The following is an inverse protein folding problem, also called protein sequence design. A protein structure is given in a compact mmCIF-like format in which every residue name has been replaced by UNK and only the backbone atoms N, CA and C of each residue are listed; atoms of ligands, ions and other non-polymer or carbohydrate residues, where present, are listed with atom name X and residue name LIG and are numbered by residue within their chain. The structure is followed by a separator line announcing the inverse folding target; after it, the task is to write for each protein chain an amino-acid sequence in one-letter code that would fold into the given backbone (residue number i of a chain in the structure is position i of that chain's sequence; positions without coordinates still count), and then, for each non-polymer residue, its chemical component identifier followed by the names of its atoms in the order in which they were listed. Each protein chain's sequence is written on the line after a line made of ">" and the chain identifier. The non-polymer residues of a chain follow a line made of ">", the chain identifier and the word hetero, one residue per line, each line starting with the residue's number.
data_IF_607009167928
#
_entry.id   IF_607009167928
#
_cell.length_a   1.000
_cell.length_b   1.000
_cell.length_c   1.000
_cell.angle_alpha   90.00
_cell.angle_beta   90.00
_cell.angle_gamma   90.00
#
_symmetry.space_group_name_H-M   'P 1'
#
loop_
_entity.id
_entity.type
_entity.pdbx_description
1 polymer ?
#
# COMPACT_ATOMS: atom_id res chain seq x y z
N UNK A 1 41.95 65.62 -7.57
CA UNK A 1 43.53 64.68 -7.66
C UNK A 1 42.77 63.17 -7.49
N UNK A 2 42.10 62.65 -8.45
CA UNK A 2 42.57 60.99 -8.89
C UNK A 2 42.63 59.85 -7.85
N UNK A 3 42.27 58.84 -8.60
CA UNK A 3 42.25 57.82 -9.53
C UNK A 3 41.33 56.76 -9.68
N UNK A 4 40.82 56.27 -10.42
CA UNK A 4 40.00 54.92 -10.79
C UNK A 4 41.11 54.20 -10.78
N UNK A 5 40.60 52.94 -10.76
CA UNK A 5 40.83 51.53 -11.75
C UNK A 5 40.70 49.98 -10.32
N UNK A 6 39.55 49.48 -10.81
CA UNK A 6 39.33 48.28 -11.80
C UNK A 6 39.64 47.16 -11.46
N UNK A 7 38.65 45.97 -11.48
CA UNK A 7 38.68 44.61 -12.14
C UNK A 7 37.69 43.86 -11.44
N UNK A 8 36.36 43.90 -11.94
CA UNK A 8 35.77 43.08 -12.97
C UNK A 8 34.91 42.18 -12.39
N UNK A 9 33.80 41.36 -12.67
CA UNK A 9 33.42 40.30 -12.91
C UNK A 9 33.64 38.64 -12.26
N UNK A 10 33.29 38.05 -11.17
CA UNK A 10 32.35 37.11 -10.40
C UNK A 10 30.98 36.87 -10.59
N UNK A 11 30.78 36.17 -11.74
CA UNK A 11 29.20 35.44 -12.52
C UNK A 11 28.52 34.69 -11.12
N UNK A 12 27.60 35.63 -10.27
CA UNK A 12 26.40 34.83 -9.24
C UNK A 12 25.63 33.99 -10.09
N UNK A 13 26.03 32.88 -10.65
CA UNK A 13 24.91 31.91 -10.47
C UNK A 13 24.56 31.05 -9.10
N UNK A 14 23.73 31.50 -8.48
CA UNK A 14 22.94 30.95 -7.87
C UNK A 14 21.96 30.06 -8.11
N UNK A 15 22.20 29.03 -9.14
CA UNK A 15 21.46 27.77 -9.06
C UNK A 15 21.34 27.08 -8.30
N UNK A 16 20.32 27.64 -7.25
CA UNK A 16 19.06 27.14 -6.46
C UNK A 16 18.28 26.27 -7.11
N UNK A 17 18.73 24.75 -7.49
CA UNK A 17 18.03 23.48 -8.12
C UNK A 17 16.88 23.45 -7.00
N UNK A 18 15.41 23.52 -7.25
CA UNK A 18 14.56 23.53 -6.76
C UNK A 18 14.56 22.18 -6.07
N UNK A 19 15.22 21.93 -4.44
CA UNK A 19 14.74 20.75 -4.23
C UNK A 19 13.57 20.15 -4.44
N UNK A 20 13.14 18.62 -5.03
CA UNK A 20 12.21 18.74 -5.65
C UNK A 20 11.00 18.30 -4.07
N UNK A 21 9.92 19.16 -4.21
CA UNK A 21 9.00 18.83 -3.82
C UNK A 21 8.64 17.28 -3.46
N UNK A 22 8.50 17.48 -1.77
CA UNK A 22 8.03 16.00 -1.48
C UNK A 22 6.71 16.04 -1.90
N UNK A 23 6.44 14.61 -2.52
CA UNK A 23 4.90 14.15 -3.21
C UNK A 23 3.89 14.26 -2.01
N UNK A 24 2.61 14.70 -2.02
CA UNK A 24 1.93 15.07 -0.93
C UNK A 24 1.20 13.44 -1.31
N UNK A 25 0.85 13.06 0.55
CA UNK A 25 -0.01 11.33 0.29
C UNK A 25 -1.18 11.37 -0.92
N UNK A 26 -1.68 12.82 -0.70
CA UNK A 26 -3.03 12.90 -1.30
C UNK A 26 -2.67 12.65 -2.99
N UNK A 27 -1.54 13.16 -3.42
CA UNK A 27 -1.20 13.14 -5.07
C UNK A 27 -0.89 11.77 -5.44
N UNK A 28 -0.38 10.86 -4.60
CA UNK A 28 0.28 9.79 -4.08
C UNK A 28 -0.93 8.52 -4.42
N UNK A 29 -2.44 8.71 -3.78
CA UNK A 29 -3.32 7.74 -3.56
C UNK A 29 -4.27 8.25 -4.37
N UNK A 30 -4.59 9.72 -4.91
CA UNK A 30 -5.34 9.82 -6.00
C UNK A 30 -5.66 8.93 -7.19
N UNK A 31 -4.68 8.40 -7.55
CA UNK A 31 -4.59 7.47 -9.18
C UNK A 31 -4.65 5.85 -8.59
N UNK A 32 -4.82 5.79 -7.62
CA UNK A 32 -4.56 4.21 -7.69
C UNK A 32 -5.80 3.41 -7.77
N UNK A 33 -5.55 2.35 -8.03
CA UNK A 33 -6.34 1.49 -9.28
C UNK A 33 -5.97 0.09 -8.71
N UNK A 34 -4.59 -0.34 -8.31
CA UNK A 34 -4.37 -1.37 -7.22
C UNK A 34 -3.81 -1.52 -6.08
N UNK A 35 -4.49 -2.51 -5.42
CA UNK A 35 -4.25 -2.45 -3.83
C UNK A 35 -3.67 -3.73 -3.70
N UNK A 36 -2.52 -3.84 -3.50
CA UNK A 36 -2.06 -4.81 -2.62
C UNK A 36 -1.19 -4.99 -1.30
N UNK A 37 -1.85 -6.20 -0.71
CA UNK A 37 -2.09 -6.38 0.45
C UNK A 37 -0.57 -8.13 0.67
N UNK A 38 0.19 -7.76 1.77
CA UNK A 38 0.83 -8.55 2.34
C UNK A 38 -0.02 -9.45 3.31
N UNK A 39 -0.28 -10.80 3.75
CA UNK A 39 -1.00 -11.46 4.65
C UNK A 39 -0.70 -11.64 5.84
N UNK A 40 0.70 -11.67 6.06
CA UNK A 40 0.92 -11.95 7.86
C UNK A 40 1.75 -10.93 8.09
N UNK A 41 0.73 -10.23 9.49
CA UNK A 41 1.49 -9.14 10.03
C UNK A 41 0.92 -7.92 9.30
N UNK A 42 -0.14 -7.66 8.05
CA UNK A 42 -0.90 -7.08 7.46
C UNK A 42 -2.41 -7.37 7.80
N UNK A 43 -2.73 -8.51 7.04
CA UNK A 43 -4.29 -8.86 7.04
C UNK A 43 -4.44 -9.75 8.40
N UNK A 44 -3.00 -9.62 9.27
CA UNK A 44 -3.44 -10.75 10.25
C UNK A 44 -2.30 -9.93 11.54
N UNK A 45 -2.53 -10.74 12.57
CA UNK A 45 -1.71 -9.98 13.50
C UNK A 45 -0.30 -10.68 13.31
N UNK A 46 -0.12 -11.25 12.55
CA UNK A 46 1.07 -12.15 12.46
C UNK A 46 1.49 -13.43 13.31
N UNK A 47 0.33 -13.95 14.08
CA UNK A 47 0.49 -14.82 14.41
C UNK A 47 -0.14 -16.22 13.52
N UNK A 48 0.51 -17.67 13.60
CA UNK A 48 0.49 -18.83 13.06
C UNK A 48 -0.02 -19.03 14.23
N UNK A 49 -1.61 -20.08 14.25
CA UNK A 49 -1.93 -21.34 14.73
C UNK A 49 -1.88 -22.03 14.68
N UNK A 50 -0.88 -23.22 14.97
CA UNK A 50 -0.76 -24.51 14.94
C UNK A 50 -1.79 -25.44 15.74
N UNK A 51 -2.47 -26.07 14.78
CA UNK A 51 -2.87 -27.66 15.23
C UNK A 51 -1.84 -28.27 15.98
N UNK A 52 -2.26 -29.94 16.44
CA UNK A 52 -1.79 -31.15 16.38
C UNK A 52 -1.01 -31.66 14.98
N UNK A 53 -1.86 -31.51 13.91
CA UNK A 53 -1.40 -31.86 12.59
C UNK A 53 -0.52 -31.47 12.00
N UNK A 54 -0.52 -29.91 12.15
CA UNK A 54 0.34 -28.94 11.55
C UNK A 54 -0.20 -27.73 10.49
N UNK A 55 -1.69 -28.28 11.20
CA UNK A 55 -2.82 -27.59 9.92
C UNK A 55 -2.36 -25.88 10.60
N UNK A 56 -2.67 -24.99 9.72
CA UNK A 56 -2.21 -23.48 9.99
C UNK A 56 -3.64 -22.74 10.22
N UNK A 57 -4.11 -22.00 11.01
CA UNK A 57 -5.05 -20.63 11.38
C UNK A 57 -4.35 -19.64 11.32
N UNK A 58 -5.43 -18.51 11.08
CA UNK A 58 -4.91 -17.39 11.27
C UNK A 58 -6.09 -16.17 11.87
N UNK A 59 -5.76 -15.22 12.30
CA UNK A 59 -7.06 -14.46 12.80
C UNK A 59 -7.22 -13.25 11.95
N UNK A 60 -8.22 -12.88 10.66
CA UNK A 60 -8.39 -11.45 10.44
C UNK A 60 -9.06 -10.62 10.99
N UNK A 61 -9.13 -9.57 10.62
CA UNK A 61 -10.29 -8.48 11.28
C UNK A 61 -11.28 -8.53 9.84
N UNK A 62 -12.46 -8.15 11.05
CA UNK A 62 -13.78 -7.53 10.02
C UNK A 62 -13.97 -6.59 9.64
N UNK A 63 -13.37 -5.45 10.41
CA UNK A 63 -13.67 -4.11 9.67
C UNK A 63 -12.20 -4.26 8.04
N UNK A 64 -11.36 -5.23 8.12
CA UNK A 64 -10.45 -4.77 7.21
C UNK A 64 -11.12 -5.43 6.05
N UNK A 65 -11.92 -6.70 6.52
CA UNK A 65 -12.97 -7.32 5.39
C UNK A 65 -13.77 -6.53 4.73
N UNK A 66 -14.63 -5.41 5.34
CA UNK A 66 -15.65 -4.43 4.57
C UNK A 66 -14.25 -3.38 3.78
N UNK A 67 -13.24 -3.16 4.94
CA UNK A 67 -12.18 -1.99 3.83
C UNK A 67 -12.09 -2.48 2.18
N UNK A 68 -11.67 -4.19 2.24
CA UNK A 68 -11.51 -4.61 0.93
C UNK A 68 -12.39 -4.43 -0.24
N UNK A 69 -14.03 -4.79 0.62
CA UNK A 69 -15.14 -4.53 -0.17
C UNK A 69 -15.59 -3.23 -0.73
N UNK A 70 -14.98 -2.43 -0.22
CA UNK A 70 -15.17 -0.77 -0.04
C UNK A 70 -14.20 0.08 -1.27
N UNK A 71 -13.14 -1.31 -1.12
CA UNK A 71 -11.85 -0.85 -2.00
C UNK A 71 -12.82 -1.41 -3.80
N UNK A 72 -13.02 -2.39 -3.94
CA UNK A 72 -13.30 -2.95 -4.57
C UNK A 72 -14.92 -2.35 -5.09
N UNK A 73 -15.49 -1.82 -4.28
CA UNK A 73 -16.72 -0.96 -4.75
C UNK A 73 -16.65 0.49 -5.29
N UNK A 74 -15.44 0.89 -5.02
CA UNK A 74 -14.56 2.13 -5.34
C UNK A 74 -14.10 2.24 -6.82
N UNK A 75 -13.94 0.81 -7.40
CA UNK A 75 -13.37 0.51 -8.42
C UNK A 75 -11.54 0.20 -8.58
N UNK A 76 -11.26 0.19 -7.32
CA UNK A 76 -9.55 -0.61 -6.65
C UNK A 76 -10.05 -1.37 -6.08
N UNK A 77 -9.28 -2.12 -7.67
CA UNK A 77 -8.55 -3.95 -7.70
C UNK A 77 -7.71 -3.87 -6.27
N UNK A 78 -7.77 -5.33 -5.90
CA UNK A 78 -7.26 -5.89 -5.01
C UNK A 78 -6.27 -7.09 -4.77
N UNK A 79 -5.25 -7.23 -4.88
CA UNK A 79 -4.51 -8.52 -4.81
C UNK A 79 -3.68 -8.97 -3.72
N UNK A 80 -3.87 -9.62 -3.52
CA UNK A 80 -2.84 -10.59 -2.32
C UNK A 80 -1.66 -11.24 -2.73
N UNK A 81 -0.39 -10.63 -2.16
CA UNK A 81 0.58 -11.38 -2.03
C UNK A 81 1.58 -12.63 -0.87
N UNK A 82 1.74 -13.61 -0.98
CA UNK A 82 2.05 -14.26 0.93
C UNK A 82 3.09 -15.24 0.21
N UNK A 83 3.86 -15.07 0.95
CA UNK A 83 5.31 -16.35 1.25
C UNK A 83 4.72 -17.80 1.80
N UNK A 84 3.24 -17.35 2.48
CA UNK A 84 2.83 -18.92 2.48
C UNK A 84 1.71 -19.20 1.46
N UNK A 85 1.43 -20.30 1.36
CA UNK A 85 0.16 -20.90 0.45
C UNK A 85 -0.89 -21.65 1.74
N UNK A 86 -1.98 -21.40 2.35
CA UNK A 86 -2.38 -22.11 3.36
C UNK A 86 -4.26 -21.89 2.96
N UNK A 87 -5.06 -22.67 3.27
CA UNK A 87 -6.02 -23.22 2.57
C UNK A 87 -7.10 -22.08 3.66
N UNK A 88 -6.72 -21.64 5.16
CA UNK A 88 -7.70 -20.33 5.61
C UNK A 88 -7.38 -18.94 4.76
N UNK A 89 -6.17 -18.78 4.11
CA UNK A 89 -6.68 -17.53 3.59
C UNK A 89 -6.72 -17.35 2.31
N UNK A 90 -7.11 -18.67 1.35
CA UNK A 90 -7.70 -18.89 0.09
C UNK A 90 -9.17 -18.78 0.60
N UNK A 91 -9.60 -19.40 2.25
CA UNK A 91 -10.80 -19.18 2.21
C UNK A 91 -11.32 -17.71 2.58
N UNK A 92 -10.73 -17.44 3.06
CA UNK A 92 -11.39 -15.96 3.62
C UNK A 92 -11.12 -14.97 2.44
N UNK A 93 -10.18 -14.59 1.57
CA UNK A 93 -10.29 -14.16 0.42
C UNK A 93 -11.47 -14.33 -0.80
N UNK A 94 -11.67 -15.78 -0.83
CA UNK A 94 -12.84 -15.94 -1.41
C UNK A 94 -14.58 -15.18 -0.61
N UNK A 95 -14.34 -15.46 0.41
CA UNK A 95 -15.45 -14.69 1.10
C UNK A 95 -15.54 -12.88 0.68
N UNK A 96 -14.34 -12.25 0.56
CA UNK A 96 -13.97 -11.33 -0.01
C UNK A 96 -14.03 -10.79 -1.10
N UNK A 97 -14.29 -11.81 -2.21
CA UNK A 97 -14.17 -12.15 -3.56
C UNK A 97 -13.10 -11.58 -4.23
N UNK A 98 -11.81 -11.75 -3.48
CA UNK A 98 -10.63 -11.56 -3.72
C UNK A 98 -9.87 -12.15 -4.83
N UNK A 99 -9.75 -11.83 -6.09
CA UNK A 99 -9.50 -13.48 -7.12
C UNK A 99 -7.84 -13.44 -7.58
N UNK A 100 -7.17 -12.02 -6.71
CA UNK A 100 -5.72 -11.89 -7.42
C UNK A 100 -4.81 -12.29 -6.47
N UNK A 101 -5.08 -13.75 -6.33
CA UNK A 101 -4.22 -14.28 -5.01
C UNK A 101 -2.91 -15.09 -5.49
N UNK A 102 -1.91 -14.61 -4.91
CA UNK A 102 -0.45 -15.79 -4.86
C UNK A 102 0.27 -16.16 -3.86
N UNK A 103 -0.60 -17.25 -3.13
CA UNK A 103 0.69 -17.89 -2.11
C UNK A 103 2.21 -18.09 -2.91
N UNK A 104 2.65 -18.55 -1.48
CA UNK A 104 3.96 -19.54 -1.47
C UNK A 104 4.80 -18.44 -2.55
N UNK A 105 4.62 -17.19 -2.66
CA UNK A 105 4.98 -15.93 -3.77
C UNK A 105 6.69 -15.69 -3.13
N UNK A 106 7.30 -16.38 -3.13
CA UNK A 106 9.09 -15.70 -3.07
C UNK A 106 9.24 -14.68 -3.93
N UNK A 107 8.87 -15.34 -5.31
CA UNK A 107 9.21 -13.75 -6.18
C UNK A 107 8.13 -12.54 -6.44
N UNK A 108 8.03 -12.14 -5.43
CA UNK A 108 6.90 -11.31 -5.21
C UNK A 108 6.69 -10.21 -6.41
N UNK A 109 8.26 -9.64 -6.79
CA UNK A 109 8.17 -8.57 -8.12
C UNK A 109 7.99 -9.06 -9.07
N UNK A 110 8.59 -10.40 -9.53
CA UNK A 110 7.79 -11.05 -10.65
C UNK A 110 6.42 -10.93 -11.07
N UNK A 111 5.78 -11.24 -9.93
CA UNK A 111 4.46 -11.33 -9.92
C UNK A 111 3.63 -10.13 -10.10
N UNK A 112 3.91 -9.06 -9.32
CA UNK A 112 4.35 -7.67 -8.96
C UNK A 112 3.82 -6.71 -10.39
N UNK A 113 4.73 -7.33 -11.46
CA UNK A 113 5.04 -7.00 -12.81
C UNK A 113 3.96 -7.74 -13.90
N UNK A 114 3.96 -8.91 -13.53
CA UNK A 114 2.84 -9.78 -14.01
C UNK A 114 1.52 -9.10 -14.32
N UNK A 115 1.42 -8.63 -13.24
CA UNK A 115 -0.61 -8.12 -12.75
C UNK A 115 -0.86 -6.43 -13.26
N UNK A 116 0.89 -6.09 -12.97
CA UNK A 116 0.69 -4.60 -13.42
C UNK A 116 1.05 -4.48 -15.61
N UNK A 117 1.21 -5.46 -15.73
CA UNK A 117 1.22 -5.67 -17.07
C UNK A 117 0.04 -6.31 -17.59
N UNK A 118 -0.34 -6.64 -17.09
CA UNK A 118 -2.34 -7.72 -17.43
C UNK A 118 -2.99 -6.65 -17.23
N UNK A 119 -2.93 -5.72 -16.03
CA UNK A 119 -3.98 -4.98 -16.03
C UNK A 119 -4.01 -3.52 -16.90
N UNK A 120 -2.92 -3.33 -17.53
CA UNK A 120 -2.67 -1.81 -18.30
C UNK A 120 -2.39 -0.91 -16.77
N UNK A 121 -1.66 -1.48 -16.01
CA UNK A 121 -0.93 -0.08 -15.04
C UNK A 121 0.21 0.31 -15.00
N UNK A 122 0.44 1.56 -14.43
CA UNK A 122 1.80 2.13 -14.61
C UNK A 122 2.13 1.66 -12.69
N UNK A 123 2.91 2.07 -12.18
CA UNK A 123 3.96 1.56 -11.10
C UNK A 123 3.11 2.76 -10.67
N UNK A 124 2.87 3.63 -10.78
CA UNK A 124 2.23 4.86 -9.77
C UNK A 124 0.90 4.44 -10.05
N UNK A 125 0.03 3.74 -10.19
CA UNK A 125 -1.49 3.37 -10.16
C UNK A 125 -1.44 2.34 -9.14
N UNK A 126 -0.72 1.76 -8.23
CA UNK A 126 -0.34 0.60 -7.36
C UNK A 126 -0.05 1.10 -6.09
N UNK A 127 -0.77 0.73 -5.11
CA UNK A 127 -0.29 0.61 -3.07
C UNK A 127 0.00 -0.62 -3.19
N UNK A 128 0.38 -0.68 -1.97
CA UNK A 128 1.52 -1.43 -1.70
C UNK A 128 1.03 -1.67 0.42
N UNK A 129 0.56 -2.56 0.69
CA UNK A 129 0.89 -2.63 1.70
C UNK A 129 1.47 -3.57 2.88
N UNK A 130 3.00 -3.86 3.06
CA UNK A 130 3.57 -4.27 3.83
C UNK A 130 3.95 -4.28 5.31
N UNK A 131 4.82 -5.41 5.60
CA UNK A 131 5.16 -5.16 7.76
C UNK A 131 6.19 -5.66 7.52
N UNK A 132 7.19 -6.64 6.49
CA UNK A 132 8.52 -6.91 6.74
C UNK A 132 9.49 -6.91 5.40
N UNK A 133 10.34 -7.45 5.60
CA UNK A 133 11.75 -7.04 4.26
C UNK A 133 11.47 -7.99 2.95
N UNK A 134 10.44 -9.32 3.06
CA UNK A 134 10.26 -9.75 1.55
C UNK A 134 9.22 -8.63 1.01
N UNK A 135 8.50 -7.59 2.21
CA UNK A 135 7.91 -6.48 1.11
C UNK A 135 8.55 -5.53 0.61
N UNK A 136 9.93 -5.21 0.49
CA UNK A 136 10.84 -4.24 0.50
C UNK A 136 10.85 -4.13 -1.15
N UNK A 137 10.84 -4.83 -1.85
CA UNK A 137 11.30 -5.37 -3.20
C UNK A 137 10.02 -4.83 -4.05
N UNK A 138 9.27 -5.22 -3.85
CA UNK A 138 7.86 -4.73 -4.49
C UNK A 138 7.47 -3.29 -3.82
N UNK A 139 7.79 -3.28 -2.42
CA UNK A 139 6.69 -1.89 -1.86
C UNK A 139 8.04 -0.49 -3.32
N UNK A 140 8.99 -1.08 -2.84
CA UNK A 140 10.24 -0.17 -3.87
C UNK A 140 9.49 0.59 -5.37
N UNK A 141 8.92 -0.39 -5.90
CA UNK A 141 7.91 -0.02 -7.21
C UNK A 141 7.54 0.86 -7.47
N UNK A 142 6.70 0.44 -6.29
CA UNK A 142 5.23 1.06 -6.56
C UNK A 142 4.98 2.37 -6.40
N UNK A 143 3.70 3.33 -6.64
CA UNK A 143 3.37 4.38 -6.64
C UNK A 143 3.24 5.02 -4.73
N UNK A 144 2.69 3.81 -4.54
CA UNK A 144 2.31 4.57 -2.59
C UNK A 144 2.85 2.48 -2.20
N UNK A 145 4.14 2.97 -1.63
CA UNK A 145 4.59 2.05 -0.70
C UNK A 145 4.08 2.89 0.63
N UNK A 146 3.12 1.51 1.30
CA UNK A 146 2.94 1.95 3.04
C UNK A 146 3.44 0.34 3.56
N UNK A 147 3.39 0.88 5.20
CA UNK A 147 3.43 -0.11 6.29
C UNK A 147 2.48 -0.19 7.08
N UNK A 148 2.26 -0.70 7.56
CA UNK A 148 1.56 -1.37 8.99
C UNK A 148 2.54 -0.76 10.27
N UNK A 149 1.21 -0.34 11.36
CA UNK A 149 2.03 0.27 12.26
C UNK A 149 2.66 -0.42 13.14
N UNK A 150 2.75 -2.22 13.12
CA UNK A 150 3.93 -2.80 13.85
C UNK A 150 4.57 -3.47 12.97
N UNK A 151 4.88 -2.78 11.61
CA UNK A 151 5.98 -3.20 10.53
C UNK A 151 7.22 -2.92 11.00
N UNK A 152 8.37 -3.59 10.68
CA UNK A 152 9.66 -3.55 10.86
C UNK A 152 10.24 -2.31 10.27
N UNK A 153 11.17 -1.59 11.27
CA UNK A 153 11.82 -0.05 11.05
C UNK A 153 11.86 -0.09 9.55
N UNK A 154 12.89 -0.93 9.32
CA UNK A 154 13.23 -0.84 7.50
C UNK A 154 12.17 -0.50 6.44
N UNK A 155 11.06 -1.30 6.92
CA UNK A 155 9.30 -0.97 6.08
C UNK A 155 8.81 0.27 5.71
N UNK A 156 9.09 0.80 7.50
CA UNK A 156 8.38 2.00 7.64
C UNK A 156 9.25 3.05 6.50
N UNK A 157 10.96 2.81 6.83
CA UNK A 157 11.78 3.97 6.29
C UNK A 157 11.27 3.80 4.71
N UNK A 158 10.79 2.87 4.14
CA UNK A 158 10.92 2.91 2.39
C UNK A 158 9.37 4.02 2.31
N UNK A 159 8.19 3.32 3.38
CA UNK A 159 6.67 3.81 3.10
C UNK A 159 6.64 5.18 3.03
N UNK A 160 5.69 5.70 2.20
CA UNK A 160 5.38 7.25 2.24
C UNK A 160 4.29 7.32 3.56
N UNK A 161 3.29 5.67 3.25
CA UNK A 161 2.16 6.28 4.51
C UNK A 161 2.82 4.97 6.05
N UNK A 162 2.54 5.38 7.09
CA UNK A 162 2.57 3.92 8.00
C UNK A 162 0.89 4.03 8.84
N UNK A 163 0.55 2.75 8.88
CA UNK A 163 -0.67 3.41 9.86
C UNK A 163 -0.73 3.39 11.14
N UNK A 164 -1.87 4.18 11.60
CA UNK A 164 -1.79 4.27 13.11
C UNK A 164 -1.92 2.71 13.72
N UNK A 165 -3.07 1.91 12.95
CA UNK A 165 -3.45 0.36 13.06
C UNK A 165 -2.19 -0.72 12.81
N UNK A 166 -2.43 -1.61 13.66
CA UNK A 166 -1.10 -2.74 13.56
C UNK A 166 -2.32 -3.36 13.11
N UNK A 167 -1.24 -4.13 11.96
CA UNK A 167 -2.19 -5.30 11.18
C UNK A 167 -2.81 -6.48 11.54
N UNK A 168 -3.90 -6.63 11.15
CA UNK A 168 -5.35 -7.29 11.66
C UNK A 168 -5.83 -6.93 12.73
N UNK A 169 -5.68 -5.88 12.62
CA UNK A 169 -6.60 -4.79 13.63
C UNK A 169 -7.16 -3.19 12.90
N UNK A 170 -7.12 -3.64 12.06
CA UNK A 170 -8.02 -2.55 11.03
C UNK A 170 -7.21 -1.77 10.35
N UNK A 171 -5.37 -2.22 9.96
CA UNK A 171 -4.83 -1.33 9.50
C UNK A 171 -5.32 -1.27 7.86
N UNK A 172 -5.61 -2.54 7.37
CA UNK A 172 -5.73 -2.67 6.04
C UNK A 172 -7.24 -1.62 5.49
N UNK A 173 -8.10 -1.30 6.70
CA UNK A 173 -9.79 -0.42 6.34
C UNK A 173 -9.15 1.16 6.72
N UNK A 174 -7.80 1.00 7.61
CA UNK A 174 -7.43 2.20 7.64
C UNK A 174 -6.68 2.65 6.62
N UNK A 175 -5.85 2.08 5.88
CA UNK A 175 -5.54 2.43 4.41
C UNK A 175 -6.51 2.77 3.49
N UNK A 176 -7.42 2.00 3.10
CA UNK A 176 -8.86 1.91 2.40
C UNK A 176 -9.37 3.35 2.29
N UNK A 177 -9.74 3.93 3.76
CA UNK A 177 -10.37 5.02 3.64
C UNK A 177 -9.58 6.30 3.52
N UNK A 178 -8.29 6.17 3.93
CA UNK A 178 -6.94 6.84 3.04
C UNK A 178 -7.51 7.19 2.06
N UNK A 179 -7.10 5.77 1.03
CA UNK A 179 -7.30 5.89 -0.76
C UNK A 179 -8.44 6.20 -1.17
N UNK A 180 -10.11 6.07 -0.53
CA UNK A 180 -11.03 6.63 -0.75
C UNK A 180 -10.93 8.16 -0.41
N UNK A 181 -10.90 8.80 0.80
CA UNK A 181 -10.16 9.66 0.99
C UNK A 181 -9.65 10.87 -0.34
N UNK A 182 -8.54 10.28 -0.32
CA UNK A 182 -7.74 11.07 -1.42
C UNK A 182 -8.45 10.86 -2.90
N UNK A 183 -9.19 10.03 -3.07
CA UNK A 183 -9.51 9.85 -4.44
C UNK A 183 -11.60 10.41 -4.38
N UNK A 184 -11.32 11.47 -3.36
CA UNK A 184 -12.89 12.24 -2.96
C UNK A 184 -14.14 11.04 -3.50
N UNK A 185 -14.39 9.47 -2.60
CA UNK A 185 -15.14 8.48 -3.47
C UNK A 185 -15.79 8.25 -2.17
N UNK A 186 -15.35 8.58 -0.68
CA UNK A 186 -15.41 8.33 0.69
C UNK A 186 -16.83 8.87 1.05
N UNK A 187 -17.31 9.80 0.87
CA UNK A 187 -18.60 10.61 1.08
C UNK A 187 -19.66 9.61 0.24
N UNK A 188 -19.69 9.54 -0.96
CA UNK A 188 -20.60 8.79 -1.63
C UNK A 188 -20.90 7.45 -1.20
N UNK A 189 -19.61 6.41 -1.19
CA UNK A 189 -19.85 5.59 -0.48
C UNK A 189 -20.58 5.32 1.03
N UNK A 190 -20.51 6.38 2.09
CA UNK A 190 -21.03 6.96 3.15
C UNK A 190 -22.53 7.38 3.19
N UNK A 191 -22.94 7.83 2.26
CA UNK A 191 -24.10 8.40 1.99
C UNK A 191 -25.03 6.83 1.14
N UNK A 192 -24.22 6.46 0.32
CA UNK A 192 -25.33 5.31 -0.42
C UNK A 192 -25.25 4.01 1.65
N UNK A 193 -24.27 4.00 2.05
CA UNK A 193 -24.73 3.12 3.52
C UNK A 193 -25.73 3.28 4.31
N UNK A 194 -25.61 4.66 4.71
CA UNK A 194 -26.58 5.63 5.07
C UNK A 194 -28.13 4.98 4.58
N UNK A 195 -28.46 4.78 3.27
CA UNK A 195 -29.29 4.77 2.50
C UNK A 195 -30.07 3.02 2.08
N UNK A 196 -29.02 1.88 2.87
CA UNK A 196 -29.51 1.11 2.67
C UNK A 196 -30.72 0.80 3.66
N UNK A 197 -32.17 0.29 3.48
CA UNK A 197 -33.27 -0.50 4.60
C UNK A 197 -32.64 -1.94 4.67
#
# INVERSE_FOLDING_TARGET
>A
MTCNTLYSDGTGISGHSPTPRRESIESLAKHIRLLVLDVDGVMTDGGLYYDANGLVMKRFHVLDGIGIRLAKTAGIEVAVLSGMDVPCVVRRLEVLGVTEYHGGADNKCTILDGMRKRMSLEWQEIAYLGDDWVDLAPMSRVGLPAAVANAMPDVKKLAKFVTQKEGGCGAVREFVDLLLTCQGKREALLEHWMRLE
#
